data_IF_053142404181
#
_entry.id   IF_053142404181
#
_cell.length_a   1.000
_cell.length_b   1.000
_cell.length_c   1.000
_cell.angle_alpha   90.00
_cell.angle_beta   90.00
_cell.angle_gamma   90.00
#
_symmetry.space_group_name_H-M   'P 1'
#
loop_
_entity.id
_entity.type
_entity.pdbx_description
1 polymer ?
#
# COMPACT_ATOMS: atom_id res chain seq x y z
N UNK A 1 12.28 15.03 -10.24
CA UNK A 1 11.68 14.10 -9.79
C UNK A 1 11.05 13.04 -10.36
N UNK A 2 11.15 12.52 -11.52
CA UNK A 2 10.51 12.14 -12.47
C UNK A 2 9.03 11.09 -11.77
N UNK A 3 8.09 10.93 -12.39
CA UNK A 3 6.76 9.94 -12.00
C UNK A 3 7.17 8.96 -11.90
N UNK A 4 7.33 7.95 -10.49
CA UNK A 4 7.76 6.55 -10.50
C UNK A 4 6.55 5.75 -11.59
N UNK A 5 7.54 4.82 -11.78
CA UNK A 5 7.22 3.80 -12.63
C UNK A 5 6.71 2.41 -11.82
N UNK A 6 4.91 2.59 -11.35
CA UNK A 6 4.65 1.60 -10.77
C UNK A 6 4.85 -0.05 -10.70
N UNK A 7 4.86 -0.17 -11.88
CA UNK A 7 5.85 -1.59 -12.47
C UNK A 7 7.35 -2.10 -11.91
N UNK A 8 7.97 -0.91 -11.78
CA UNK A 8 9.40 -1.06 -11.31
C UNK A 8 9.19 -1.57 -10.24
N UNK A 9 8.17 -1.52 -9.25
CA UNK A 9 8.46 -2.47 -7.85
C UNK A 9 7.91 -4.08 -7.93
N UNK A 10 7.44 -4.39 -9.37
CA UNK A 10 7.12 -5.94 -9.05
C UNK A 10 8.45 -6.70 -9.00
N UNK A 11 8.47 -7.25 -8.11
CA UNK A 11 9.78 -8.19 -7.95
C UNK A 11 10.26 -7.90 -7.02
N UNK A 12 10.65 -6.54 -6.39
CA UNK A 12 11.37 -6.11 -5.73
C UNK A 12 10.80 -6.12 -4.24
N UNK A 13 12.07 -6.12 -3.67
CA UNK A 13 11.85 -6.03 -1.85
C UNK A 13 11.27 -4.78 -1.22
N UNK A 14 10.17 -4.47 -0.83
CA UNK A 14 9.83 -2.98 0.21
C UNK A 14 9.80 -3.44 1.33
N UNK A 15 9.59 -1.84 1.90
CA UNK A 15 8.91 -2.19 3.46
C UNK A 15 8.03 -1.71 3.13
N UNK A 16 6.59 -1.54 3.95
CA UNK A 16 5.55 -1.05 3.77
C UNK A 16 5.31 -0.37 5.73
N UNK A 17 5.48 0.72 5.55
CA UNK A 17 5.02 1.54 7.02
C UNK A 17 3.79 1.57 7.43
N UNK A 18 2.71 0.65 7.93
CA UNK A 18 1.40 0.41 8.64
C UNK A 18 0.99 1.84 8.92
N UNK A 19 -0.29 2.60 8.45
CA UNK A 19 -0.45 3.76 9.40
C UNK A 19 -2.32 4.07 9.23
N UNK A 20 -2.86 2.45 8.49
CA UNK A 20 -4.00 2.45 9.25
C UNK A 20 -3.91 0.56 9.09
N UNK A 21 -4.02 0.13 10.35
CA UNK A 21 -4.00 -1.34 10.83
C UNK A 21 -5.34 -1.65 10.19
N UNK A 22 -5.26 -2.93 9.89
CA UNK A 22 -6.53 -3.66 9.79
C UNK A 22 -7.61 -3.38 11.06
N UNK A 23 -8.73 -2.95 11.07
CA UNK A 23 -10.12 -3.05 11.84
C UNK A 23 -9.71 -1.50 12.81
N UNK A 24 -8.82 -0.64 12.04
CA UNK A 24 -9.32 0.82 12.58
C UNK A 24 -10.09 1.79 11.60
N UNK A 25 -10.74 2.67 12.13
CA UNK A 25 -11.65 3.63 11.26
C UNK A 25 -10.72 5.06 10.96
N UNK A 26 -11.42 5.09 9.67
CA UNK A 26 -10.55 6.78 8.64
C UNK A 26 -10.80 7.62 10.24
N UNK A 27 -9.61 8.40 10.51
CA UNK A 27 -9.64 9.07 11.32
C UNK A 27 -11.11 10.61 11.13
N UNK A 28 -11.28 10.61 9.29
CA UNK A 28 -12.26 11.73 9.28
C UNK A 28 -13.40 11.12 8.54
N UNK A 29 -13.80 9.81 8.01
CA UNK A 29 -14.41 9.58 7.51
C UNK A 29 -15.82 8.67 7.94
N UNK A 30 -15.12 8.01 9.27
CA UNK A 30 -15.34 6.98 9.59
C UNK A 30 -15.60 5.33 8.89
N UNK A 31 -14.93 4.91 7.88
CA UNK A 31 -14.85 4.00 7.05
C UNK A 31 -13.54 3.07 7.73
N UNK A 32 -14.73 1.43 8.10
CA UNK A 32 -13.11 1.08 8.74
C UNK A 32 -12.67 0.41 7.04
N UNK A 33 -11.29 0.30 8.24
CA UNK A 33 -10.24 -0.47 7.09
C UNK A 33 -9.86 -2.20 7.46
N UNK A 34 -11.02 -2.86 6.52
CA UNK A 34 -10.48 -4.67 6.35
C UNK A 34 -9.09 -4.87 6.27
N UNK A 35 -8.56 -4.42 5.88
CA UNK A 35 -6.79 -5.10 5.25
C UNK A 35 -5.77 -3.89 6.00
N UNK A 36 -4.90 -4.26 6.12
CA UNK A 36 -3.54 -3.42 6.75
C UNK A 36 -2.95 -2.73 5.30
N UNK A 37 -3.41 -0.98 5.59
CA UNK A 37 -2.62 0.15 4.61
C UNK A 37 -1.90 0.74 5.14
N UNK A 38 -1.05 1.46 4.31
CA UNK A 38 0.34 1.73 4.51
C UNK A 38 0.56 2.27 3.37
N UNK A 39 2.25 2.85 3.42
CA UNK A 39 2.61 3.46 2.40
C UNK A 39 4.56 2.87 2.57
N UNK A 40 5.07 2.92 1.44
CA UNK A 40 6.63 3.02 1.39
C UNK A 40 7.79 4.15 1.29
N UNK A 41 8.24 3.95 2.75
CA UNK A 41 8.89 5.11 2.67
C UNK A 41 9.80 5.31 1.41
N UNK A 42 10.01 7.43 1.45
CA UNK A 42 11.32 7.38 0.50
C UNK A 42 10.59 7.71 -0.76
N UNK A 43 9.69 7.19 -1.01
CA UNK A 43 8.99 6.94 -2.26
C UNK A 43 8.34 8.31 -2.75
N UNK A 44 7.65 8.43 -4.24
CA UNK A 44 6.91 9.23 -4.41
C UNK A 44 6.29 9.09 -5.35
N UNK A 45 5.18 9.17 -5.45
CA UNK A 45 3.43 8.91 -6.23
C UNK A 45 3.44 10.33 -6.96
N UNK A 46 2.27 10.39 -7.39
CA UNK A 46 1.73 10.91 -8.80
C UNK A 46 1.32 12.63 -7.59
N UNK A 47 0.55 12.08 -6.77
CA UNK A 47 -0.20 13.26 -5.73
C UNK A 47 0.91 14.32 -5.13
N UNK A 48 2.53 13.70 -4.87
CA UNK A 48 3.68 14.06 -4.78
C UNK A 48 3.94 13.30 -2.39
N UNK A 49 2.95 12.41 -2.30
CA UNK A 49 3.30 11.33 -1.04
C UNK A 49 3.76 10.50 -1.70
N UNK A 50 3.86 9.79 -0.31
CA UNK A 50 4.58 8.28 -0.52
C UNK A 50 3.63 7.39 -1.32
N UNK A 51 4.30 6.48 -2.07
CA UNK A 51 3.26 5.15 -2.79
C UNK A 51 2.61 4.23 -1.49
N UNK A 52 1.29 4.47 -2.10
CA UNK A 52 0.33 3.50 -0.65
C UNK A 52 0.13 2.26 -1.41
N UNK A 53 0.01 1.08 -0.11
CA UNK A 53 0.17 -0.33 -0.42
C UNK A 53 -1.31 -0.78 0.34
N UNK A 54 -1.44 -2.16 -0.12
CA UNK A 54 -2.74 -2.58 0.63
C UNK A 54 -2.06 -4.19 1.18
N UNK A 55 -1.86 -4.69 2.29
CA UNK A 55 -1.39 -6.10 2.63
C UNK A 55 -2.89 -7.01 2.63
N UNK A 56 -2.72 -8.00 1.63
CA UNK A 56 -4.33 -8.75 1.57
C UNK A 56 -3.29 -10.28 2.37
N UNK A 57 -4.75 -11.15 2.63
CA UNK A 57 -4.32 -11.92 3.24
C UNK A 57 -4.27 -12.08 4.99
N UNK A 58 -3.92 -11.15 5.42
CA UNK A 58 -3.26 -11.25 6.67
C UNK A 58 -4.56 -10.94 7.52
N UNK A 59 -4.51 -11.51 8.76
CA UNK A 59 -5.85 -11.69 9.48
C UNK A 59 -5.42 -11.06 11.11
N UNK A 60 -5.17 -9.99 11.37
CA UNK A 60 -4.55 -9.21 12.14
C UNK A 60 -4.07 -7.83 11.48
N UNK A 61 -4.20 -7.23 12.84
CA UNK A 61 -2.84 -6.05 12.28
C UNK A 61 -1.78 -6.03 12.24
N UNK A 62 -1.16 -5.21 11.72
CA UNK A 62 0.68 -5.24 12.05
C UNK A 62 1.02 -3.57 11.56
N UNK A 63 2.48 -3.66 12.02
CA UNK A 63 3.50 -2.07 12.34
C UNK A 63 4.18 -2.14 10.73
N UNK A 64 4.72 -3.01 10.47
CA UNK A 64 5.29 -3.25 9.37
C UNK A 64 5.73 -4.28 8.77
N UNK A 65 5.14 -4.22 7.00
CA UNK A 65 4.90 -5.31 6.73
C UNK A 65 6.58 -5.39 5.31
N UNK A 66 7.67 -6.28 4.94
CA UNK A 66 8.52 -6.38 4.14
C UNK A 66 8.52 -7.68 3.33
N UNK A 67 8.21 -7.32 1.97
CA UNK A 67 7.92 -8.59 1.02
C UNK A 67 8.57 -8.07 -0.31
N UNK A 68 8.30 -8.96 -1.27
CA UNK A 68 8.63 -8.30 -2.76
C UNK A 68 6.99 -8.22 -3.34
N UNK A 69 7.22 -7.27 -3.47
CA UNK A 69 5.52 -6.65 -4.94
C UNK A 69 5.43 -7.69 -5.67
N UNK A 70 4.01 -7.94 -5.44
CA UNK A 70 3.31 -8.99 -6.56
C UNK A 70 2.76 -8.34 -7.47
N UNK A 71 1.90 -7.22 -7.75
CA UNK A 71 0.67 -6.77 -8.06
C UNK A 71 0.71 -5.24 -7.93
N UNK A 72 0.48 -4.63 -8.99
CA UNK A 72 0.24 -2.94 -9.06
C UNK A 72 -1.49 -2.81 -9.43
N UNK A 73 -1.87 -2.35 -8.46
CA UNK A 73 -3.55 -1.94 -8.65
C UNK A 73 -3.44 -0.59 -9.34
N UNK A 74 -3.85 -0.52 -10.62
CA UNK A 74 -4.36 0.33 -11.19
C UNK A 74 -5.84 1.05 -10.97
N UNK A 75 -5.81 2.99 -10.76
CA UNK A 75 -6.86 3.11 -10.67
C UNK A 75 -7.26 3.68 -11.18
N UNK A 76 -8.52 3.72 -12.80
CA UNK A 76 -8.95 4.43 -14.08
C UNK A 76 -9.25 5.70 -13.70
N UNK A 77 -9.91 6.03 -12.16
CA UNK A 77 -10.78 7.44 -11.34
C UNK A 77 -9.66 8.28 -10.90
N UNK A 78 -8.61 7.36 -10.41
CA UNK A 78 -7.64 8.06 -10.10
C UNK A 78 -6.34 8.81 -10.20
N UNK A 79 -5.34 9.78 -9.71
CA UNK A 79 -3.65 10.22 -10.10
C UNK A 79 -3.27 9.14 -9.85
N UNK A 80 -3.67 8.65 -9.08
CA UNK A 80 -2.54 7.58 -8.48
C UNK A 80 -2.73 5.61 -8.63
N UNK A 81 -1.44 5.14 -8.55
CA UNK A 81 -2.11 3.52 -8.11
C UNK A 81 -1.16 3.20 -7.37
N UNK A 82 -1.88 1.70 -6.70
CA UNK A 82 -1.37 1.16 -5.52
C UNK A 82 -0.86 -0.33 -5.82
N UNK A 83 0.07 -0.31 -4.10
CA UNK A 83 0.54 -1.20 -4.63
C UNK A 83 -0.02 -2.78 -3.86
N UNK A 84 0.13 -3.91 -3.86
CA UNK A 84 -0.50 -4.83 -3.73
C UNK A 84 0.24 -6.22 -3.39
N UNK A 85 -0.21 -7.00 -2.06
CA UNK A 85 0.55 -8.50 -1.77
C UNK A 85 -0.72 -9.08 -1.68
N UNK A 86 -0.54 -10.47 -1.83
CA UNK A 86 -1.72 -11.53 -1.81
C UNK A 86 -0.73 -12.45 -1.20
N UNK A 87 -1.39 -12.84 -0.22
CA UNK A 87 -0.73 -14.16 0.70
C UNK A 87 -1.98 -15.11 1.12
N UNK A 88 -1.46 -16.19 0.08
CA UNK A 88 -2.80 -16.92 0.93
C UNK A 88 -2.02 -18.19 1.58
N UNK A 89 -2.46 -17.82 3.03
CA UNK A 89 -2.53 -18.83 4.24
C UNK A 89 -3.03 -19.99 3.79
#
# INVERSE_FOLDING_TARGET
>A
MDKADYLDFIGKVVTVVIDRPMGSYHPKHGHLYPVNYGYIPGTLAGDGKEIDAYILGLDKPILEFKSVVLAVIHRLDDLEDKLSWYLSV
#
